data_IF_845507973413
#
_entry.id   IF_845507973413
#
_cell.length_a   1.000
_cell.length_b   1.000
_cell.length_c   1.000
_cell.angle_alpha   90.00
_cell.angle_beta   90.00
_cell.angle_gamma   90.00
#
_symmetry.space_group_name_H-M   'P 1'
#
loop_
_entity.id
_entity.type
_entity.pdbx_description
1 polymer ?
#
# COMPACT_ATOMS: atom_id res chain seq x y z
N UNK A 1 10.09 9.06 10.82
CA UNK A 1 9.50 7.74 10.97
C UNK A 1 8.46 7.03 9.58
N UNK A 2 8.41 5.63 9.45
CA UNK A 2 7.67 5.81 8.11
C UNK A 2 6.62 5.07 8.54
N UNK A 3 5.01 4.56 7.45
CA UNK A 3 4.18 4.23 7.95
C UNK A 3 3.84 2.70 7.53
N UNK A 4 4.25 2.19 6.34
CA UNK A 4 4.58 0.88 6.08
C UNK A 4 5.97 0.98 5.07
N UNK A 5 6.83 -0.51 5.35
CA UNK A 5 7.55 -0.59 4.93
C UNK A 5 7.77 -2.35 4.11
N UNK A 6 8.29 -2.38 3.06
CA UNK A 6 7.90 -3.94 2.27
C UNK A 6 9.59 -4.28 1.75
N UNK A 7 9.83 -6.08 2.55
CA UNK A 7 10.93 -6.68 2.81
C UNK A 7 10.30 -7.45 1.19
N UNK A 8 10.86 -7.37 -0.27
CA UNK A 8 10.07 -8.59 -0.64
C UNK A 8 11.27 -9.86 -0.72
N UNK A 9 10.96 -11.00 -0.84
CA UNK A 9 11.53 -12.32 -0.66
C UNK A 9 12.23 -12.67 -2.07
N UNK A 10 12.29 -12.02 -3.48
CA UNK A 10 12.18 -12.21 -4.04
C UNK A 10 12.58 -10.44 -5.42
N UNK A 11 13.25 -10.92 -6.58
CA UNK A 11 13.29 -9.69 -7.23
C UNK A 11 11.82 -9.72 -7.89
N UNK A 12 11.81 -8.46 -8.44
CA UNK A 12 10.50 -7.86 -9.41
C UNK A 12 10.44 -9.44 -10.62
N UNK A 13 9.72 -9.75 -10.90
CA UNK A 13 10.03 -10.36 -12.26
C UNK A 13 10.31 -12.19 -11.98
N UNK A 14 11.12 -12.65 -10.57
CA UNK A 14 11.83 -13.27 -10.27
C UNK A 14 10.12 -14.18 -9.53
N UNK A 15 9.10 -13.69 -9.68
CA UNK A 15 7.99 -15.07 -8.74
C UNK A 15 7.55 -15.94 -10.07
N UNK A 16 8.07 -16.95 -9.69
CA UNK A 16 7.86 -17.99 -10.34
C UNK A 16 6.42 -18.51 -10.75
N UNK A 17 5.83 -19.04 -11.57
CA UNK A 17 4.18 -19.38 -11.74
C UNK A 17 3.78 -20.52 -10.62
N UNK A 18 3.45 -20.69 -9.47
CA UNK A 18 2.76 -21.65 -8.69
C UNK A 18 2.49 -21.59 -7.07
N UNK A 19 2.84 -19.83 -6.62
CA UNK A 19 2.87 -19.54 -5.38
C UNK A 19 2.66 -20.74 -4.40
N UNK A 20 4.14 -21.36 -3.98
CA UNK A 20 4.32 -22.46 -2.68
C UNK A 20 4.90 -21.73 -1.58
N UNK A 21 5.73 -20.49 -2.23
CA UNK A 21 6.63 -19.72 -1.08
C UNK A 21 5.86 -18.52 -0.81
N UNK A 22 6.18 -17.47 0.20
CA UNK A 22 5.97 -16.60 0.30
C UNK A 22 6.47 -14.95 -0.45
N UNK A 23 5.36 -14.23 -0.64
CA UNK A 23 6.21 -13.15 -1.54
C UNK A 23 7.05 -12.14 -1.05
N UNK A 24 7.00 -11.99 0.61
CA UNK A 24 7.79 -11.34 1.23
C UNK A 24 7.41 -10.68 2.42
N UNK A 25 7.67 -10.07 3.25
CA UNK A 25 7.07 -8.64 4.72
C UNK A 25 6.49 -7.77 4.41
N UNK A 26 5.68 -7.41 4.84
CA UNK A 26 4.71 -6.09 5.04
C UNK A 26 4.97 -5.89 6.59
N UNK A 27 5.65 -4.43 6.95
CA UNK A 27 5.49 -4.15 8.32
C UNK A 27 5.03 -2.55 8.41
N UNK A 28 4.13 -2.63 9.06
CA UNK A 28 3.07 -1.26 9.55
C UNK A 28 2.92 -0.71 10.68
N UNK A 29 3.77 0.67 10.85
CA UNK A 29 3.73 1.07 12.20
C UNK A 29 1.98 1.63 12.32
N UNK A 30 1.56 1.15 13.27
CA UNK A 30 0.36 1.43 13.82
C UNK A 30 0.15 3.00 14.47
N UNK A 31 1.04 3.52 15.37
CA UNK A 31 1.62 4.52 16.14
C UNK A 31 1.64 5.67 14.54
N UNK A 32 2.00 5.01 13.09
CA UNK A 32 2.16 6.41 12.30
C UNK A 32 0.53 6.23 11.64
N UNK A 33 -0.07 5.18 11.32
CA UNK A 33 -1.50 4.87 10.44
C UNK A 33 -2.43 5.44 11.88
N UNK A 34 -2.36 5.73 12.85
CA UNK A 34 -3.26 6.60 13.58
C UNK A 34 -3.25 7.66 13.28
N UNK A 35 -2.14 8.70 13.53
CA UNK A 35 -1.79 9.78 13.20
C UNK A 35 -2.28 10.13 11.79
N UNK A 36 -1.60 9.66 10.63
CA UNK A 36 -1.95 9.55 9.42
C UNK A 36 -3.97 9.80 8.99
N UNK A 37 -4.76 8.54 9.86
CA UNK A 37 -6.06 8.63 9.74
C UNK A 37 -6.64 9.85 10.19
N UNK A 38 -5.83 10.74 10.95
CA UNK A 38 -6.48 12.32 11.34
C UNK A 38 -6.18 13.01 10.95
N UNK A 39 -5.18 12.95 10.07
CA UNK A 39 -4.05 13.76 8.89
C UNK A 39 -5.17 14.33 7.99
N UNK A 40 -5.47 15.00 7.57
CA UNK A 40 -6.43 15.95 6.72
C UNK A 40 -5.54 16.31 5.51
N UNK A 41 -4.26 16.53 5.85
CA UNK A 41 -3.35 16.69 4.80
C UNK A 41 -2.92 15.66 3.63
N UNK A 42 -3.10 14.27 4.35
CA UNK A 42 -2.68 12.89 4.09
C UNK A 42 -3.92 12.39 3.37
N UNK A 43 -5.08 12.74 3.89
CA UNK A 43 -6.30 12.49 3.13
C UNK A 43 -6.63 12.93 1.93
N UNK A 44 -6.38 14.66 2.34
CA UNK A 44 -6.75 15.26 0.87
C UNK A 44 -5.61 14.52 -0.43
N UNK A 45 -4.31 14.32 0.32
CA UNK A 45 -3.12 14.19 -0.78
C UNK A 45 -3.26 12.70 -1.35
N UNK A 46 -4.22 12.16 -1.04
CA UNK A 46 -4.89 10.48 -0.83
C UNK A 46 -6.06 10.64 -2.19
N UNK A 47 -6.81 11.47 -2.06
CA UNK A 47 -8.15 11.50 -2.60
C UNK A 47 -8.87 11.19 -1.54
N UNK A 48 -8.94 10.58 -0.74
CA UNK A 48 -9.75 9.75 0.53
C UNK A 48 -11.26 10.33 0.76
N UNK A 49 -12.09 9.60 1.13
CA UNK A 49 -13.47 9.42 2.03
C UNK A 49 -13.35 10.95 3.54
N UNK A 50 -14.08 11.73 3.20
CA UNK A 50 -14.21 12.53 4.13
C UNK A 50 -14.10 11.79 6.04
N UNK A 51 -14.76 10.14 5.80
CA UNK A 51 -14.82 9.49 6.71
C UNK A 51 -13.21 8.57 6.76
N UNK A 52 -12.95 8.11 7.26
CA UNK A 52 -11.37 7.42 7.11
C UNK A 52 -11.09 7.04 8.92
N UNK A 53 -10.91 5.64 8.81
CA UNK A 53 -10.74 5.29 10.11
C UNK A 53 -9.49 4.31 10.35
N UNK A 54 -9.01 4.09 11.16
CA UNK A 54 -7.17 3.49 11.35
C UNK A 54 -7.44 1.53 10.75
N UNK A 55 -8.94 1.51 10.26
CA UNK A 55 -8.50 0.10 9.63
C UNK A 55 -8.57 0.61 8.30
N UNK A 56 -9.30 1.59 7.78
CA UNK A 56 -9.19 2.24 6.39
C UNK A 56 -8.00 2.61 6.03
N UNK A 57 -6.97 3.12 7.14
CA UNK A 57 -5.22 3.26 7.38
C UNK A 57 -4.92 1.95 6.94
N UNK A 58 -4.76 1.04 7.89
CA UNK A 58 -4.13 0.02 7.75
C UNK A 58 -4.54 -0.92 6.39
N UNK A 59 -5.60 -0.50 5.94
CA UNK A 59 -6.07 -1.26 4.48
C UNK A 59 -5.35 -1.01 3.64
N UNK A 60 -5.41 0.38 3.65
CA UNK A 60 -4.26 1.20 2.49
C UNK A 60 -2.91 1.07 2.52
N UNK A 61 -2.16 0.47 3.50
CA UNK A 61 -1.26 0.77 3.76
C UNK A 61 -0.66 -0.95 3.07
N UNK A 62 -1.75 -1.84 3.94
CA UNK A 62 -1.37 -3.18 3.55
C UNK A 62 -1.36 -3.32 1.56
N UNK A 63 -2.44 -2.63 1.43
CA UNK A 63 -2.31 -2.87 -0.40
C UNK A 63 -1.16 -2.10 -0.91
N UNK A 64 -1.04 -1.09 -0.51
CA UNK A 64 0.44 -0.74 -0.74
C UNK A 64 1.79 -1.13 -0.51
N UNK A 65 1.92 -1.78 0.37
CA UNK A 65 2.83 -2.61 0.94
C UNK A 65 2.98 -3.54 -0.07
N UNK A 66 1.94 -4.45 -0.31
CA UNK A 66 1.53 -5.29 -1.48
C UNK A 66 1.86 -5.38 -2.37
N UNK A 67 1.41 -4.02 -3.04
CA UNK A 67 1.84 -3.70 -4.37
C UNK A 67 3.38 -3.86 -4.79
N UNK A 68 4.26 -3.03 -3.61
CA UNK A 68 5.11 -2.85 -3.57
C UNK A 68 5.98 -4.29 -4.10
N UNK A 69 5.88 -5.51 -2.46
CA UNK A 69 6.57 -6.42 -3.34
C UNK A 69 5.81 -7.91 -4.44
N UNK A 70 4.88 -6.76 -5.31
CA UNK A 70 4.66 -7.44 -6.49
C UNK A 70 5.18 -6.38 -7.48
N UNK A 71 6.05 -5.13 -6.90
CA UNK A 71 7.13 -4.80 -8.07
C UNK A 71 6.56 -3.63 -8.86
N UNK A 72 5.24 -2.97 -8.35
CA UNK A 72 4.79 -2.38 -8.85
C UNK A 72 6.06 -0.87 -7.69
N UNK A 73 5.69 0.32 -8.48
CA UNK A 73 6.16 1.23 -7.37
C UNK A 73 5.44 2.81 -8.22
N UNK A 74 6.33 4.05 -7.72
CA UNK A 74 5.78 5.05 -7.77
C UNK A 74 6.90 6.23 -7.90
N UNK A 75 8.27 5.72 -8.21
CA UNK A 75 9.30 6.63 -8.31
C UNK A 75 8.95 7.59 -9.48
N UNK A 76 8.34 7.49 -10.70
CA UNK A 76 7.66 8.14 -11.22
C UNK A 76 6.41 8.72 -11.82
N UNK A 77 6.37 10.01 -12.69
CA UNK A 77 4.47 9.76 -12.69
C UNK A 77 3.93 8.30 -13.20
N UNK A 78 4.48 8.21 -14.28
CA UNK A 78 3.83 7.19 -14.93
C UNK A 78 3.45 5.55 -14.13
N UNK A 79 4.45 5.18 -13.59
CA UNK A 79 4.09 4.20 -12.43
C UNK A 79 3.71 4.26 -11.67
N UNK A 80 3.60 5.96 -11.01
CA UNK A 80 2.77 6.31 -9.92
C UNK A 80 1.23 6.13 -10.19
N UNK A 81 1.20 7.06 -11.27
CA UNK A 81 -0.25 6.57 -11.91
C UNK A 81 -1.24 5.51 -11.92
N UNK A 82 -0.27 4.28 -12.22
CA UNK A 82 -0.54 2.74 -12.61
C UNK A 82 -0.66 2.54 -11.22
N UNK A 83 0.04 2.50 -10.31
CA UNK A 83 0.25 1.90 -8.71
C UNK A 83 -1.37 2.50 -8.16
N UNK A 84 -1.24 3.90 -8.37
CA UNK A 84 -2.85 4.53 -7.75
C UNK A 84 -3.98 4.26 -7.95
N UNK A 85 -3.95 4.04 -9.40
CA UNK A 85 -5.32 3.38 -9.84
C UNK A 85 -5.19 1.75 -9.66
N UNK A 86 -4.18 0.77 -9.17
CA UNK A 86 -4.63 -0.46 -8.56
C UNK A 86 -4.67 -0.68 -7.03
N UNK A 87 -4.21 0.75 -6.75
CA UNK A 87 -4.58 0.38 -4.93
C UNK A 87 -5.97 1.05 -5.09
N UNK A 88 -6.89 1.84 -5.43
CA UNK A 88 -7.70 2.51 -5.54
C UNK A 88 -8.60 0.86 -6.06
N UNK A 89 -8.40 0.14 -6.80
CA UNK A 89 -9.28 -0.76 -7.24
C UNK A 89 -9.66 -1.53 -6.38
N UNK A 90 -8.29 -1.62 -5.56
CA UNK A 90 -8.19 -3.26 -4.72
C UNK A 90 -8.82 -2.49 -3.38
N UNK A 91 -8.24 -1.79 -3.25
CA UNK A 91 -9.15 -0.51 -2.07
C UNK A 91 -11.05 -0.74 -1.91
N UNK A 92 -11.45 -0.57 -2.99
CA UNK A 92 -12.81 -0.11 -3.00
C UNK A 92 -13.41 -1.61 -3.37
N UNK A 93 -12.35 -2.83 -3.80
CA UNK A 93 -13.10 -4.18 -3.62
C UNK A 93 -13.30 -4.77 -2.10
N UNK A 94 -12.41 -4.51 -1.33
CA UNK A 94 -12.05 -4.75 0.12
C UNK A 94 -13.16 -3.88 1.14
N UNK A 95 -13.84 -2.86 0.86
CA UNK A 95 -14.25 -1.99 1.60
C UNK A 95 -15.87 -2.42 2.20
#
# INVERSE_FOLDING_TARGET
PTDVLSFPLWEPGEVVAGFKEPIGDVIISIDTAERQATDEFHRDRLGLSEVWTLDDEIRFLLIHGTLHLLGYDHMNEADEAVMRAKEREIFEALR
#
